data_IF_537341958781
#
_entry.id   IF_537341958781
#
_cell.length_a   1.000
_cell.length_b   1.000
_cell.length_c   1.000
_cell.angle_alpha   90.00
_cell.angle_beta   90.00
_cell.angle_gamma   90.00
#
_symmetry.space_group_name_H-M   'P 1'
#
loop_
_entity.id
_entity.type
_entity.pdbx_description
1 polymer ?
#
# COMPACT_ATOMS: atom_id res chain seq x y z
N UNK A 1 -6.23 6.25 20.18
CA UNK A 1 -5.82 5.70 18.55
C UNK A 1 -6.25 3.95 18.43
N UNK A 2 -6.94 3.88 17.86
CA UNK A 2 -6.75 2.45 17.16
C UNK A 2 -5.46 2.31 16.42
N UNK A 3 -4.29 1.38 16.57
CA UNK A 3 -3.76 1.17 15.60
C UNK A 3 -4.11 0.44 14.14
N UNK A 4 -4.01 1.27 12.55
CA UNK A 4 -3.76 0.69 12.05
C UNK A 4 -3.17 -0.29 11.24
N UNK A 5 -3.10 -1.50 11.75
CA UNK A 5 -2.07 -2.69 11.61
C UNK A 5 -2.91 -3.40 10.28
N UNK A 6 -1.66 -3.68 8.86
CA UNK A 6 -2.25 -4.32 7.88
C UNK A 6 -1.75 -5.60 8.22
N UNK A 7 -2.67 -6.60 7.53
CA UNK A 7 -2.78 -7.83 7.15
C UNK A 7 -2.19 -7.93 6.14
N UNK A 8 -2.69 -8.01 5.16
CA UNK A 8 -1.95 -8.00 3.55
C UNK A 8 -1.73 -7.29 2.86
N UNK A 9 -0.83 -6.70 2.24
CA UNK A 9 -0.43 -5.90 0.91
C UNK A 9 -0.31 -6.43 -0.52
N UNK A 10 -0.74 -6.55 -1.03
CA UNK A 10 -0.73 -6.56 -2.78
C UNK A 10 -0.49 -5.47 -3.36
N UNK A 11 0.66 -5.11 -4.29
CA UNK A 11 0.78 -4.35 -6.02
C UNK A 11 -0.02 -4.96 -6.81
N UNK A 12 -0.79 -3.75 -7.17
CA UNK A 12 -2.34 -3.87 -8.27
C UNK A 12 -1.33 -2.65 -9.11
N UNK A 13 -0.91 -3.17 -10.28
CA UNK A 13 -0.49 -2.36 -11.67
C UNK A 13 -2.02 -1.41 -12.13
N UNK A 14 -1.27 -0.47 -12.50
CA UNK A 14 0.34 0.48 -12.22
C UNK A 14 0.10 0.73 -10.75
N UNK A 15 0.94 1.01 -10.21
CA UNK A 15 0.64 1.70 -8.66
C UNK A 15 0.01 2.39 -7.92
N UNK A 16 -0.82 1.19 -7.64
CA UNK A 16 -1.84 0.60 -6.58
C UNK A 16 -1.67 -0.05 -5.79
N UNK A 17 -1.77 -0.17 -4.39
CA UNK A 17 -1.56 -0.81 -3.62
C UNK A 17 -3.14 -1.35 -2.85
N UNK A 18 -3.31 -2.85 -2.84
CA UNK A 18 -4.92 -3.21 -2.36
C UNK A 18 -3.97 -3.70 -0.86
N UNK A 19 -4.68 -3.69 0.11
CA UNK A 19 -4.50 -3.41 1.46
C UNK A 19 -5.51 -3.60 2.39
N UNK A 20 -5.06 -4.91 3.25
CA UNK A 20 -6.19 -5.20 4.65
C UNK A 20 -5.68 -5.21 5.46
N UNK A 21 -7.14 -4.90 6.20
CA UNK A 21 -6.44 -4.25 7.65
C UNK A 21 -7.03 -5.40 8.67
N UNK A 22 -6.48 -5.34 10.09
CA UNK A 22 -6.65 -6.81 11.34
C UNK A 22 -8.34 -6.31 11.30
N UNK A 23 -8.67 -4.80 10.89
CA UNK A 23 -10.47 -5.10 11.64
C UNK A 23 -11.11 -5.40 10.45
N UNK A 24 -10.46 -5.99 9.46
CA UNK A 24 -11.66 -6.64 8.16
C UNK A 24 -11.38 -5.30 6.86
N UNK A 25 -10.91 -3.98 6.99
CA UNK A 25 -11.23 -2.97 6.17
C UNK A 25 -10.88 -3.86 4.82
N UNK A 26 -10.57 -3.44 3.88
CA UNK A 26 -10.19 -3.86 2.57
C UNK A 26 -9.60 -2.10 1.93
N UNK A 27 -8.91 -1.53 1.31
CA UNK A 27 -8.51 -0.51 0.39
C UNK A 27 -7.70 -0.89 -0.65
N UNK A 28 -8.11 0.17 -1.63
CA UNK A 28 -7.08 0.72 -2.52
C UNK A 28 -6.74 1.94 -2.85
N UNK A 29 -5.24 1.51 -2.55
CA UNK A 29 -4.54 2.95 -2.60
C UNK A 29 -4.02 3.67 -3.68
N UNK A 30 -3.92 4.60 -4.15
CA UNK A 30 -3.61 5.00 -5.18
C UNK A 30 -2.29 5.66 -5.00
N UNK A 31 -0.94 5.50 -4.94
CA UNK A 31 0.39 5.87 -4.70
C UNK A 31 1.44 6.35 -6.22
N UNK A 32 -0.07 6.50 -7.42
CA UNK A 32 0.30 7.63 -8.31
C UNK A 32 0.06 9.12 -7.45
N UNK A 33 -0.67 9.27 -7.31
CA UNK A 33 -0.95 10.40 -6.45
C UNK A 33 0.44 10.77 -5.90
N UNK A 34 1.14 10.27 -5.05
CA UNK A 34 2.13 10.86 -3.95
C UNK A 34 3.10 10.26 -4.83
N UNK A 35 3.00 10.26 -5.98
CA UNK A 35 4.32 9.83 -7.07
C UNK A 35 4.44 11.54 -7.38
N UNK A 36 3.40 11.93 -8.11
CA UNK A 36 3.36 12.93 -8.39
C UNK A 36 3.36 14.23 -7.56
N UNK A 37 3.30 14.10 -6.07
CA UNK A 37 3.48 15.34 -5.22
C UNK A 37 4.51 15.28 -4.38
N UNK A 38 4.86 14.13 -4.46
CA UNK A 38 6.48 13.68 -4.12
C UNK A 38 7.50 13.62 -4.85
N UNK A 39 8.32 14.51 -5.46
CA UNK A 39 9.29 13.62 -5.92
C UNK A 39 10.21 12.79 -5.82
N UNK A 40 10.71 12.45 -4.04
CA UNK A 40 11.03 11.25 -3.68
C UNK A 40 10.67 9.94 -4.03
N UNK A 41 9.36 9.96 -4.31
CA UNK A 41 8.79 8.57 -4.81
C UNK A 41 8.38 8.13 -6.53
N UNK A 42 9.05 9.15 -7.44
CA UNK A 42 9.57 8.97 -8.94
C UNK A 42 10.23 7.28 -8.74
N UNK A 43 11.12 6.70 -8.16
CA UNK A 43 11.65 5.72 -8.33
C UNK A 43 10.62 4.96 -8.31
N UNK A 44 9.70 5.08 -7.67
CA UNK A 44 8.42 3.79 -8.08
C UNK A 44 7.79 3.28 -9.86
N UNK A 45 7.69 4.50 -9.92
CA UNK A 45 7.29 4.50 -11.85
C UNK A 45 8.49 4.23 -12.42
N UNK A 46 9.70 4.91 -12.21
CA UNK A 46 10.52 5.35 -13.25
C UNK A 46 11.56 4.00 -13.26
N UNK A 47 11.89 3.07 -11.99
CA UNK A 47 12.54 2.05 -11.79
C UNK A 47 12.21 0.69 -11.68
N UNK A 48 12.28 -0.17 -12.96
CA UNK A 48 11.30 -1.03 -13.55
C UNK A 48 11.06 -2.51 -12.48
N UNK A 49 9.67 -2.69 -11.95
CA UNK A 49 10.21 -3.70 -10.90
C UNK A 49 10.17 -2.94 -9.19
N UNK A 50 11.02 -1.80 -9.18
CA UNK A 50 10.94 -1.46 -7.73
C UNK A 50 9.79 -1.51 -6.71
N UNK A 51 8.51 -0.89 -7.00
CA UNK A 51 7.32 -1.22 -7.02
C UNK A 51 6.49 -2.28 -6.70
N UNK A 52 6.76 -3.59 -7.50
CA UNK A 52 6.22 -5.09 -6.99
C UNK A 52 7.43 -5.28 -5.62
N UNK A 53 8.35 -4.47 -5.24
CA UNK A 53 9.21 -5.12 -4.28
C UNK A 53 8.59 -4.16 -2.95
N UNK A 54 7.23 -4.39 -2.78
CA UNK A 54 6.27 -3.86 -1.52
C UNK A 54 7.04 -4.49 -0.53
N UNK A 55 7.20 -3.85 0.67
CA UNK A 55 7.28 -4.63 2.08
C UNK A 55 6.42 -4.00 3.22
N UNK A 56 6.55 -4.53 4.36
CA UNK A 56 6.05 -4.65 5.16
C UNK A 56 6.78 -4.75 6.49
N UNK A 57 6.84 -3.39 7.46
CA UNK A 57 7.82 -3.64 8.32
C UNK A 57 7.16 -4.37 9.60
N UNK A 58 8.18 -4.73 10.82
CA UNK A 58 7.46 -5.74 11.62
C UNK A 58 6.70 -5.24 12.48
N UNK A 59 6.30 -4.03 13.11
CA UNK A 59 4.66 -3.94 13.41
C UNK A 59 3.45 -3.58 12.52
N UNK A 60 4.18 -3.70 11.38
CA UNK A 60 2.73 -4.11 10.05
C UNK A 60 2.14 -2.31 10.33
N UNK A 61 2.72 -1.31 10.07
CA UNK A 61 2.22 -0.33 10.36
C UNK A 61 3.43 0.90 9.14
N UNK A 62 3.96 0.19 8.72
CA UNK A 62 4.94 1.18 7.61
C UNK A 62 4.98 0.09 6.47
N UNK A 63 4.57 0.35 5.23
CA UNK A 63 5.05 0.08 3.70
C UNK A 63 5.97 0.69 3.53
N UNK A 64 6.84 -0.11 2.92
CA UNK A 64 8.42 0.46 2.53
C UNK A 64 9.00 -0.29 1.06
N UNK A 65 9.35 0.58 0.05
CA UNK A 65 10.50 -0.37 -1.19
C UNK A 65 11.78 0.02 -0.32
N UNK A 66 12.41 0.70 -0.28
CA UNK A 66 13.95 1.05 0.06
C UNK A 66 13.60 1.94 1.40
N UNK A 67 15.00 2.28 1.81
CA UNK A 67 15.70 3.55 2.71
C UNK A 67 14.78 4.37 2.51
N UNK A 68 14.79 4.75 1.37
CA UNK A 68 13.65 6.60 1.13
C UNK A 68 12.64 6.75 0.74
N UNK A 69 11.60 5.37 0.73
CA UNK A 69 10.59 5.03 0.26
C UNK A 69 9.78 4.27 1.14
N UNK A 70 8.95 5.63 2.20
CA UNK A 70 8.05 4.73 2.75
C UNK A 70 6.73 5.32 3.40
N UNK A 71 5.55 4.90 3.83
CA UNK A 71 4.48 5.20 3.16
C UNK A 71 3.47 4.56 5.22
N UNK A 72 3.25 5.30 5.67
CA UNK A 72 3.09 4.85 6.63
C UNK A 72 1.32 4.29 6.63
N UNK A 73 0.72 3.25 7.50
CA UNK A 73 -0.54 2.49 6.88
C UNK A 73 -1.70 3.59 7.78
N UNK A 74 -1.48 4.81 8.57
CA UNK A 74 -2.98 4.83 8.89
C UNK A 74 -2.92 5.95 7.35
N UNK A 75 -2.33 6.62 6.31
CA UNK A 75 -2.98 7.66 5.51
C UNK A 75 -3.35 6.39 4.37
N UNK A 76 -2.66 5.09 4.30
CA UNK A 76 -2.75 3.93 3.44
C UNK A 76 -4.66 3.68 3.81
N UNK A 77 -4.66 3.70 5.47
CA UNK A 77 -6.44 3.45 5.70
C UNK A 77 -7.09 4.79 5.20
N UNK A 78 -6.60 5.90 5.71
CA UNK A 78 -7.52 6.98 5.53
C UNK A 78 -7.67 7.23 4.26
N UNK A 79 -6.99 7.62 3.41
CA UNK A 79 -7.00 7.75 2.19
C UNK A 79 -7.59 6.95 0.97
N UNK A 80 -7.24 5.67 1.04
CA UNK A 80 -7.47 3.99 0.54
C UNK A 80 -9.06 4.19 0.27
N UNK A 81 -9.58 3.54 -1.17
CA UNK A 81 -10.60 3.84 -1.22
C UNK A 81 -11.19 2.15 -1.22
N UNK A 82 -12.28 2.47 0.28
CA UNK A 82 -12.86 1.04 0.46
C UNK A 82 -12.95 0.17 -0.77
N UNK A 83 -12.72 -0.93 -0.70
CA UNK A 83 -13.33 -1.91 -1.64
C UNK A 83 -13.95 -3.36 -1.10
N UNK A 84 -14.99 -4.11 -1.73
CA UNK A 84 -14.94 -5.30 -1.24
C UNK A 84 -13.60 -6.40 -0.78
N UNK A 85 -13.48 -6.96 -0.14
CA UNK A 85 -13.04 -7.99 -0.16
C UNK A 85 -12.81 -8.89 -0.93
N UNK A 86 -11.54 -9.39 -1.61
CA UNK A 86 -11.58 -10.45 -2.66
C UNK A 86 -12.48 -11.24 -2.54
N UNK A 87 -13.61 -11.45 -3.05
CA UNK A 87 -14.31 -12.82 -2.98
C UNK A 87 -13.18 -13.97 -3.18
N UNK A 88 -12.78 -14.88 -1.96
CA UNK A 88 -11.84 -15.76 -2.25
C UNK A 88 -12.27 -17.00 -3.28
N UNK A 89 -11.92 -16.55 -4.82
CA UNK A 89 -12.27 -17.17 -5.86
C UNK A 89 -12.17 -18.88 -5.55
N UNK A 90 -13.15 -19.79 -5.08
CA UNK A 90 -12.71 -20.77 -5.06
C UNK A 90 -12.70 -21.91 -6.42
N UNK A 91 -11.39 -22.40 -6.53
CA UNK A 91 -10.87 -23.05 -6.83
C UNK A 91 -10.29 -24.50 -6.44
#
# INVERSE_FOLDING_TARGET
MAIRRIKHIDPVLPLKLRVSFDDGRVVLYDVAEDVRDIPAYAPLETVPGLFGQVQLDQSRTCVFWNDEIDLPSDAVYEYGEEVAPAHDGVR
#
